data_IF_135932548886
#
_entry.id   IF_135932548886
#
_cell.length_a   1.000
_cell.length_b   1.000
_cell.length_c   1.000
_cell.angle_alpha   90.00
_cell.angle_beta   90.00
_cell.angle_gamma   90.00
#
_symmetry.space_group_name_H-M   'P 1'
#
loop_
_entity.id
_entity.type
_entity.pdbx_description
1 polymer ?
#
# COMPACT_ATOMS: atom_id res chain seq x y z
N UNK A 1 -16.86 -12.93 4.37
CA UNK A 1 -16.53 -11.55 3.89
C UNK A 1 -14.95 -11.22 4.85
N UNK A 2 -14.24 -10.45 3.54
CA UNK A 2 -13.02 -10.06 3.69
C UNK A 2 -13.06 -8.41 4.06
N UNK A 3 -12.47 -7.97 4.73
CA UNK A 3 -12.25 -6.19 4.92
C UNK A 3 -11.32 -5.71 3.82
N UNK A 4 -11.69 -4.77 2.92
CA UNK A 4 -10.51 -4.33 2.04
C UNK A 4 -10.26 -3.16 2.68
N UNK A 5 -8.91 -2.86 2.56
CA UNK A 5 -9.10 -1.49 2.90
C UNK A 5 -8.84 -0.46 1.63
N UNK A 6 -9.33 0.80 1.70
CA UNK A 6 -10.00 1.47 1.16
C UNK A 6 -8.62 3.32 0.56
N UNK A 7 -7.70 3.11 -0.10
CA UNK A 7 -6.88 4.43 -0.53
C UNK A 7 -7.02 5.23 -1.50
N UNK A 8 -7.84 6.22 -1.35
CA UNK A 8 -7.82 7.22 -2.35
C UNK A 8 -6.77 7.96 -2.54
N UNK A 9 -6.15 8.05 -4.04
CA UNK A 9 -5.11 8.65 -3.86
C UNK A 9 -4.96 9.62 -5.58
N UNK A 10 -4.32 11.13 -5.41
CA UNK A 10 -4.47 11.35 -6.64
C UNK A 10 -3.39 11.13 -8.00
N UNK A 11 -4.07 11.00 -8.87
CA UNK A 11 -2.85 11.04 -10.19
C UNK A 11 -2.54 11.85 -11.43
N UNK A 12 -1.25 12.42 -12.16
CA UNK A 12 -0.09 12.22 -11.11
C UNK A 12 0.31 12.96 -9.71
N UNK A 13 1.07 12.04 -8.86
CA UNK A 13 1.86 12.75 -7.46
C UNK A 13 2.75 13.62 -7.88
N UNK A 14 3.54 14.33 -7.09
CA UNK A 14 4.52 15.34 -6.92
C UNK A 14 5.61 14.77 -7.57
N UNK A 15 5.94 13.41 -7.17
CA UNK A 15 7.09 12.85 -8.26
C UNK A 15 7.18 13.02 -9.49
N UNK A 16 5.89 12.52 -9.84
CA UNK A 16 5.44 12.35 -11.51
C UNK A 16 4.78 13.00 -12.51
N UNK A 17 4.55 14.39 -11.63
CA UNK A 17 3.43 15.05 -12.13
C UNK A 17 4.11 15.62 -13.92
N UNK A 18 5.81 15.95 -13.47
CA UNK A 18 6.31 15.97 -14.55
C UNK A 18 6.70 15.22 -15.71
N UNK A 19 6.56 14.29 -15.30
CA UNK A 19 6.97 13.01 -16.93
C UNK A 19 5.64 13.12 -17.31
N UNK A 20 5.93 12.34 -18.85
CA UNK A 20 4.51 11.85 -19.42
C UNK A 20 3.72 11.05 -18.97
N UNK A 21 2.58 11.17 -19.11
CA UNK A 21 1.41 10.70 -18.91
C UNK A 21 1.39 8.72 -18.48
N UNK A 22 2.45 8.48 -19.41
CA UNK A 22 2.18 6.62 -19.54
C UNK A 22 3.56 6.73 -18.18
N UNK A 23 4.40 7.72 -17.66
CA UNK A 23 5.44 7.30 -16.26
C UNK A 23 4.26 8.46 -15.16
N UNK A 24 3.01 8.21 -15.32
CA UNK A 24 2.48 8.80 -14.26
C UNK A 24 1.95 7.75 -12.97
N UNK A 25 2.38 8.54 -11.65
CA UNK A 25 2.53 7.00 -10.88
C UNK A 25 1.39 7.89 -9.54
N UNK A 26 1.42 6.86 -8.54
CA UNK A 26 0.20 8.45 -7.14
C UNK A 26 1.05 7.87 -5.57
N UNK A 27 1.39 8.66 -5.08
CA UNK A 27 1.77 8.28 -3.92
C UNK A 27 0.95 7.64 -3.42
N UNK A 28 1.11 6.91 -2.05
CA UNK A 28 0.21 5.63 -1.43
C UNK A 28 1.00 6.09 0.31
N UNK A 29 0.03 6.17 1.28
CA UNK A 29 0.34 6.25 2.71
C UNK A 29 -0.32 5.13 3.16
N UNK A 30 0.58 4.61 4.01
CA UNK A 30 0.27 2.73 4.30
C UNK A 30 0.49 3.22 6.17
N UNK A 31 -0.44 2.93 6.71
CA UNK A 31 -0.82 3.00 8.32
C UNK A 31 -0.12 1.60 8.57
N UNK A 32 -0.32 1.26 10.10
CA UNK A 32 0.46 0.12 10.94
C UNK A 32 -0.71 -0.86 10.68
N UNK A 33 -2.11 -0.72 10.84
CA UNK A 33 -3.21 -1.58 10.40
C UNK A 33 -3.01 -2.23 9.67
N UNK A 34 -3.08 -1.72 8.03
CA UNK A 34 -2.94 -2.25 7.07
C UNK A 34 -1.68 -3.60 6.72
N UNK A 35 -0.65 -3.70 7.75
CA UNK A 35 0.54 -4.39 7.71
C UNK A 35 -0.02 -5.82 8.34
N UNK A 36 -0.89 -5.23 9.68
CA UNK A 36 -1.48 -6.17 10.48
C UNK A 36 -2.92 -7.01 10.07
N UNK A 37 -3.13 -6.55 9.12
CA UNK A 37 -4.26 -7.54 7.99
C UNK A 37 -3.88 -7.84 6.77
N UNK A 38 -2.16 -7.14 6.14
CA UNK A 38 -1.42 -8.11 5.38
C UNK A 38 -1.14 -9.52 6.15
N UNK A 39 -0.29 -8.98 7.29
CA UNK A 39 0.40 -10.29 8.13
C UNK A 39 -1.28 -11.48 8.68
N UNK A 40 -2.46 -11.11 8.98
CA UNK A 40 -3.26 -12.06 8.57
C UNK A 40 -3.79 -12.67 7.79
N UNK A 41 -3.74 -11.90 6.48
CA UNK A 41 -4.20 -12.87 5.19
C UNK A 41 -3.22 -13.66 4.55
N UNK A 42 -2.04 -13.28 4.94
CA UNK A 42 -0.74 -14.19 4.79
C UNK A 42 -0.98 -15.55 6.13
N UNK A 43 -0.58 -15.20 6.78
CA UNK A 43 -1.06 -16.44 8.16
C UNK A 43 -2.64 -17.09 7.72
N UNK A 44 -3.58 -16.65 8.01
CA UNK A 44 -4.78 -17.39 7.12
C UNK A 44 -4.76 -18.67 6.06
N UNK A 45 -3.80 -18.24 5.18
CA UNK A 45 -3.22 -19.02 3.96
C UNK A 45 -2.56 -20.39 4.68
N UNK A 46 -1.48 -20.09 5.92
CA UNK A 46 -1.01 -20.93 6.54
C UNK A 46 -1.69 -21.78 7.51
N UNK A 47 -3.23 -21.16 8.00
CA UNK A 47 -3.47 -22.33 9.10
C UNK A 47 -3.44 -23.44 9.82
N UNK A 48 -3.46 -24.04 8.47
CA UNK A 48 -3.19 -25.48 8.55
C UNK A 48 -1.83 -26.10 7.90
N UNK A 49 -1.18 -25.20 8.27
CA UNK A 49 0.26 -25.65 7.52
C UNK A 49 1.40 -24.59 8.42
N UNK A 50 1.13 -24.29 9.66
CA UNK A 50 1.92 -23.46 10.04
C UNK A 50 3.81 -24.26 10.13
N UNK A 51 3.50 -25.13 10.81
CA UNK A 51 5.12 -26.19 10.36
C UNK A 51 5.67 -25.23 9.03
N UNK A 52 5.36 -25.49 8.23
CA UNK A 52 6.08 -25.49 6.75
C UNK A 52 6.23 -24.18 6.94
N UNK A 53 5.55 -22.84 7.32
CA UNK A 53 6.11 -21.59 7.92
C UNK A 53 6.88 -21.36 8.94
N UNK A 54 6.89 -22.31 9.51
CA UNK A 54 8.24 -22.15 10.89
C UNK A 54 9.19 -22.45 10.12
N UNK A 55 9.49 -24.00 8.96
CA UNK A 55 10.18 -24.39 8.13
C UNK A 55 10.97 -23.72 7.54
N UNK A 56 10.21 -23.10 6.79
CA UNK A 56 10.69 -21.15 5.89
C UNK A 56 11.52 -20.39 6.98
N UNK A 57 10.66 -19.94 8.25
CA UNK A 57 11.12 -18.81 9.12
C UNK A 57 12.30 -19.26 9.88
N UNK A 58 12.14 -20.12 10.64
CA UNK A 58 12.94 -20.97 11.64
C UNK A 58 14.32 -20.91 11.12
N UNK A 59 14.89 -20.93 11.06
CA UNK A 59 16.53 -21.03 10.04
C UNK A 59 17.18 -19.73 10.45
N UNK A 60 16.24 -18.67 10.22
CA UNK A 60 16.76 -17.09 10.38
C UNK A 60 16.29 -16.33 11.83
N UNK A 61 14.85 -16.30 11.88
CA UNK A 61 14.61 -15.58 12.81
C UNK A 61 14.33 -16.39 14.46
N UNK A 62 14.89 -17.85 14.53
CA UNK A 62 15.16 -18.34 15.75
C UNK A 62 16.74 -18.08 16.01
N UNK A 63 17.38 -17.42 15.43
CA UNK A 63 18.67 -16.94 15.63
C UNK A 63 18.80 -15.41 16.61
N UNK A 64 17.59 -14.79 16.39
CA UNK A 64 16.98 -13.54 17.09
C UNK A 64 16.64 -13.88 18.44
N UNK A 65 17.98 -13.60 19.58
CA UNK A 65 17.39 -13.56 20.85
C UNK A 65 16.57 -12.26 21.26
N UNK A 66 17.32 -10.96 20.71
CA UNK A 66 16.52 -10.08 20.96
C UNK A 66 15.82 -8.96 19.88
N UNK A 67 14.75 -9.17 19.40
CA UNK A 67 13.87 -8.15 18.09
C UNK A 67 14.09 -6.68 18.62
N UNK A 68 14.45 -6.54 20.28
CA UNK A 68 13.68 -4.82 19.93
C UNK A 68 15.34 -4.65 19.61
N UNK A 69 16.28 -5.18 19.68
CA UNK A 69 18.09 -4.43 19.61
C UNK A 69 17.88 -4.40 17.87
N UNK A 70 18.49 -2.74 17.21
CA UNK A 70 18.13 -2.69 16.44
C UNK A 70 19.62 -3.33 15.55
N UNK A 71 20.96 -3.62 16.40
CA UNK A 71 21.94 -4.48 15.52
C UNK A 71 21.43 -5.50 15.12
N UNK A 72 21.29 -6.44 15.85
CA UNK A 72 20.92 -7.83 15.64
C UNK A 72 19.68 -8.20 14.45
N UNK A 73 18.51 -7.29 14.71
CA UNK A 73 17.97 -7.47 13.40
C UNK A 73 18.17 -6.97 12.33
N UNK A 74 19.26 -5.69 12.52
CA UNK A 74 19.28 -4.80 11.08
C UNK A 74 20.39 -5.88 10.29
N UNK A 75 21.48 -6.86 10.65
CA UNK A 75 22.16 -7.83 9.64
C UNK A 75 21.12 -8.41 9.18
N UNK A 76 20.28 -9.17 9.34
CA UNK A 76 19.05 -10.04 8.90
C UNK A 76 18.19 -9.39 8.34
N UNK A 77 18.17 -8.00 7.84
CA UNK A 77 16.83 -7.18 6.49
C UNK A 77 16.98 -8.55 5.16
N UNK A 78 18.06 -8.58 4.75
CA UNK A 78 18.19 -9.32 3.10
C UNK A 78 17.55 -10.73 3.66
N UNK A 79 17.94 -11.43 4.90
CA UNK A 79 17.34 -12.68 5.14
C UNK A 79 16.07 -12.77 5.17
N UNK A 80 15.57 -11.63 5.46
CA UNK A 80 13.85 -11.59 6.33
C UNK A 80 13.55 -11.29 4.44
N UNK A 81 13.70 -10.71 3.96
CA UNK A 81 13.27 -9.95 2.43
C UNK A 81 13.15 -11.97 1.45
N UNK A 82 14.40 -12.63 2.15
CA UNK A 82 14.69 -14.08 1.40
C UNK A 82 13.48 -14.69 1.89
N UNK A 83 13.58 -14.53 3.36
CA UNK A 83 12.40 -15.14 3.50
C UNK A 83 10.69 -14.95 3.08
N UNK A 84 10.33 -13.79 3.15
CA UNK A 84 9.07 -13.70 2.87
C UNK A 84 9.50 -13.59 1.11
N UNK A 85 10.04 -13.85 0.34
CA UNK A 85 10.15 -14.10 -1.14
C UNK A 85 9.77 -15.56 -1.23
N UNK A 86 10.06 -16.84 -0.27
CA UNK A 86 10.01 -18.15 -0.15
C UNK A 86 8.71 -17.88 0.27
N UNK A 87 7.91 -17.24 1.41
CA UNK A 87 6.58 -17.51 1.73
C UNK A 87 5.48 -17.07 0.52
N UNK A 88 5.91 -16.46 -0.50
CA UNK A 88 4.69 -15.77 -1.37
C UNK A 88 5.10 -16.47 -2.69
N UNK A 89 6.26 -17.48 -3.15
CA UNK A 89 6.56 -18.41 -3.88
C UNK A 89 5.82 -19.76 -3.12
N UNK A 90 5.68 -19.99 -2.41
CA UNK A 90 5.18 -21.06 -1.64
C UNK A 90 3.57 -21.30 -1.95
N UNK A 91 2.89 -19.81 -2.14
CA UNK A 91 1.45 -19.93 -2.01
C UNK A 91 1.01 -18.70 -2.82
N UNK A 92 1.86 -18.54 -4.22
CA UNK A 92 1.56 -18.09 -5.07
C UNK A 92 0.07 -17.60 -6.12
N UNK A 93 -0.64 -19.07 -5.80
CA UNK A 93 -1.75 -19.07 -6.14
C UNK A 93 -3.09 -18.59 -5.11
N UNK A 94 -2.47 -18.61 -4.22
CA UNK A 94 -3.18 -18.31 -2.86
C UNK A 94 -3.49 -16.72 -2.53
N UNK A 95 -2.48 -15.79 -3.56
CA UNK A 95 -3.05 -14.29 -3.10
C UNK A 95 -4.07 -13.77 -3.65
N UNK A 96 -4.02 -12.49 -2.76
CA UNK A 96 -5.68 -12.41 -2.31
C UNK A 96 -5.84 -10.99 -2.51
N UNK A 97 -6.86 -10.40 -2.85
CA UNK A 97 -7.12 -8.69 -2.81
C UNK A 97 -7.32 -8.23 -1.11
N UNK A 98 -6.76 -6.99 -0.94
CA UNK A 98 -5.90 -6.74 0.00
C UNK A 98 -6.42 -5.15 0.27
N UNK A 99 -5.84 -4.38 -0.71
CA UNK A 99 -6.32 -3.33 -0.84
C UNK A 99 -6.57 -2.69 -2.59
N UNK A 100 -7.84 -1.68 -2.31
CA UNK A 100 -8.41 -1.10 -3.24
C UNK A 100 -7.84 0.37 -3.32
N UNK A 101 -7.28 0.76 -4.37
CA UNK A 101 -6.77 1.93 -4.61
C UNK A 101 -7.50 2.83 -5.52
N UNK A 102 -8.32 3.18 -5.24
CA UNK A 102 -9.29 4.20 -6.88
C UNK A 102 -8.22 5.75 -6.89
N UNK A 103 -8.58 5.94 -7.87
CA UNK A 103 -7.57 7.45 -8.45
C UNK A 103 -8.71 8.17 -9.16
N UNK A 104 -7.76 9.18 -8.83
CA UNK A 104 -8.55 10.32 -10.01
C UNK A 104 -7.18 11.33 -10.63
N UNK A 105 -7.70 11.20 -11.69
CA UNK A 105 -6.57 11.73 -12.67
C UNK A 105 -6.66 13.47 -12.68
N UNK A 106 -5.62 14.16 -12.44
CA UNK A 106 -5.90 15.08 -13.11
C UNK A 106 -4.64 15.88 -14.05
N UNK A 107 -5.03 17.06 -14.72
CA UNK A 107 -4.30 17.88 -15.39
C UNK A 107 -2.74 18.39 -14.84
N UNK A 108 -1.95 16.93 -15.02
CA UNK A 108 -0.76 17.55 -14.14
C UNK A 108 -0.95 17.72 -12.64
N UNK A 109 0.02 18.88 -12.30
CA UNK A 109 -0.58 19.52 -10.77
C UNK A 109 -1.52 20.05 -10.82
N UNK A 110 -2.32 20.30 -11.33
CA UNK A 110 -3.27 20.88 -11.12
C UNK A 110 -4.54 20.48 -10.58
N UNK A 111 -5.63 21.37 -9.68
CA UNK A 111 -6.74 20.81 -9.42
C UNK A 111 -8.28 20.64 -10.65
N UNK A 112 -7.88 20.32 -11.68
CA UNK A 112 -8.53 20.17 -12.72
C UNK A 112 -8.56 18.71 -12.98
N UNK A 113 -9.83 18.12 -13.34
CA UNK A 113 -10.34 16.83 -13.39
C UNK A 113 -9.57 16.66 -14.79
N UNK A 114 -9.11 15.31 -15.34
CA UNK A 114 -8.71 14.91 -16.85
C UNK A 114 -10.06 14.61 -17.44
N UNK A 115 -10.78 14.03 -18.52
CA UNK A 115 -11.93 13.85 -19.12
C UNK A 115 -11.85 12.58 -18.54
N UNK A 116 -10.70 11.63 -18.83
CA UNK A 116 -10.77 10.05 -18.68
C UNK A 116 -10.17 10.32 -16.89
N UNK A 117 -10.40 10.24 -15.77
CA UNK A 117 -10.05 10.33 -14.42
C UNK A 117 -10.12 9.71 -13.78
N UNK A 118 -11.10 9.14 -13.61
CA UNK A 118 -11.56 7.49 -12.81
C UNK A 118 -11.07 6.33 -12.87
N UNK A 119 -10.26 5.35 -12.15
CA UNK A 119 -10.57 4.25 -12.27
C UNK A 119 -9.96 3.72 -10.68
N UNK A 120 -9.80 1.95 -10.77
CA UNK A 120 -9.19 1.51 -9.40
C UNK A 120 -8.18 0.18 -9.84
N UNK A 121 -7.43 0.46 -8.90
CA UNK A 121 -6.15 -0.95 -9.05
C UNK A 121 -6.52 -1.15 -7.60
N UNK A 122 -6.27 -3.03 -7.94
CA UNK A 122 -6.94 -4.33 -6.68
C UNK A 122 -5.35 -4.47 -6.60
N UNK A 123 -4.57 -4.10 -4.83
CA UNK A 123 -3.60 -4.80 -4.85
C UNK A 123 -4.10 -6.17 -4.38
N UNK A 124 -3.01 -7.08 -4.63
CA UNK A 124 -3.03 -8.19 -3.71
C UNK A 124 -2.31 -8.48 -2.63
N UNK A 125 -2.67 -8.80 -1.62
CA UNK A 125 -1.93 -9.05 -0.09
C UNK A 125 -0.20 -9.35 -0.51
N UNK A 126 0.00 -10.07 -1.78
CA UNK A 126 1.58 -10.52 -2.35
C UNK A 126 1.69 -9.38 -2.98
N UNK A 127 1.59 -8.68 -4.31
CA UNK A 127 2.00 -7.41 -5.06
C UNK A 127 2.25 -6.17 -3.86
N UNK A 128 1.25 -6.17 -2.55
CA UNK A 128 1.26 -4.99 -1.79
C UNK A 128 2.74 -5.42 -0.63
N UNK A 129 3.21 -6.64 -1.18
CA UNK A 129 4.00 -7.14 -0.15
C UNK A 129 5.43 -7.06 -0.58
N UNK A 130 5.06 -6.81 -2.04
CA UNK A 130 6.18 -7.01 -2.75
C UNK A 130 6.81 -5.24 -3.11
N UNK A 131 5.62 -4.21 -2.70
CA UNK A 131 5.66 -3.22 -2.89
C UNK A 131 6.88 -2.23 -1.96
N UNK A 132 6.49 -2.84 -0.57
CA UNK A 132 7.87 -2.00 0.79
C UNK A 132 8.85 -3.03 0.55
N UNK A 133 9.34 -4.21 0.37
CA UNK A 133 10.08 -5.18 0.28
C UNK A 133 11.32 -4.41 -1.36
N UNK A 134 10.67 -4.20 -2.40
CA UNK A 134 11.37 -3.65 -3.50
C UNK A 134 12.12 -2.31 -2.98
N UNK A 135 11.13 -1.90 -2.44
CA UNK A 135 11.83 0.06 -2.03
C UNK A 135 12.43 -0.40 -0.55
N UNK A 136 12.57 -1.66 0.18
CA UNK A 136 13.87 -1.88 1.38
C UNK A 136 14.88 -2.10 0.77
N UNK A 137 14.91 -2.85 -0.71
CA UNK A 137 16.31 -3.25 -1.56
C UNK A 137 16.74 -2.08 -1.72
N UNK A 138 16.08 -0.90 -2.49
CA UNK A 138 17.21 0.28 -2.75
C UNK A 138 17.66 1.04 -2.01
N UNK A 139 17.75 1.34 -0.50
CA UNK A 139 18.07 1.75 0.62
C UNK A 139 19.20 1.30 1.32
N UNK A 140 19.86 2.01 1.71
CA UNK A 140 21.14 1.68 3.18
C UNK A 140 20.90 0.45 3.71
N UNK A 141 21.52 -0.14 3.81
CA UNK A 141 21.89 -1.40 4.81
C UNK A 141 22.16 -0.84 6.37
N UNK A 142 22.56 0.54 6.38
CA UNK A 142 23.10 1.57 7.59
C UNK A 142 22.12 1.68 8.90
N UNK A 143 21.04 1.44 8.55
CA UNK A 143 20.08 2.26 9.64
C UNK A 143 18.26 1.68 8.88
N UNK A 144 17.92 1.06 9.95
CA UNK A 144 16.40 0.54 9.67
C UNK A 144 15.62 1.81 9.64
N UNK A 145 15.34 1.71 8.38
CA UNK A 145 14.34 2.47 7.91
C UNK A 145 12.73 2.06 8.26
N UNK A 146 11.60 3.47 7.80
CA UNK A 146 10.30 2.68 7.82
C UNK A 146 9.78 1.23 6.87
N UNK A 147 10.72 1.47 6.07
CA UNK A 147 10.10 0.20 5.09
C UNK A 147 10.96 -1.24 5.60
N UNK A 148 11.97 -0.96 6.33
CA UNK A 148 12.83 -2.03 6.33
C UNK A 148 12.43 -2.47 7.80
N UNK A 149 11.81 -1.91 8.67
CA UNK A 149 11.05 -2.00 9.96
C UNK A 149 9.57 -2.21 9.33
N UNK A 150 8.94 -2.08 8.56
CA UNK A 150 7.55 -3.10 8.41
C UNK A 150 8.23 -4.12 7.69
N UNK A 151 8.96 -4.78 6.88
CA UNK A 151 9.31 -6.03 6.95
C UNK A 151 9.65 -6.67 8.01
N UNK A 152 10.35 -6.08 8.74
CA UNK A 152 10.70 -6.86 10.32
C UNK A 152 9.17 -6.93 10.97
N UNK A 153 8.29 -5.90 10.57
CA UNK A 153 6.90 -5.78 11.50
C UNK A 153 6.35 -7.38 10.87
N UNK A 154 6.27 -7.58 9.67
CA UNK A 154 5.05 -8.85 8.83
C UNK A 154 6.53 -9.97 8.94
N UNK A 155 7.41 -9.98 9.28
CA UNK A 155 8.10 -11.13 9.73
C UNK A 155 7.86 -11.22 11.11
N UNK A 156 8.21 -10.69 12.29
CA UNK A 156 7.50 -10.52 13.45
C UNK A 156 6.12 -11.40 13.88
N UNK A 157 5.31 -10.77 13.18
CA UNK A 157 3.95 -11.31 13.37
C UNK A 157 3.86 -12.95 12.47
N UNK A 158 4.41 -12.69 11.29
CA UNK A 158 4.18 -14.33 10.84
C UNK A 158 5.07 -15.63 11.73
N UNK A 159 5.95 -15.09 12.28
CA UNK A 159 6.90 -16.10 12.97
C UNK A 159 6.30 -16.52 14.33
N UNK A 160 5.72 -15.50 14.79
CA UNK A 160 5.11 -15.37 16.40
C UNK A 160 3.74 -16.41 15.91
N UNK A 161 3.09 -16.22 14.78
CA UNK A 161 1.62 -16.80 14.13
C UNK A 161 2.38 -18.30 14.08
N UNK A 162 3.45 -18.71 13.08
CA UNK A 162 4.27 -19.84 13.24
C UNK A 162 4.29 -20.62 14.24
N UNK A 163 4.81 -20.46 15.06
CA UNK A 163 5.17 -21.17 16.39
C UNK A 163 3.74 -21.18 17.43
N UNK A 164 2.96 -19.92 17.74
CA UNK A 164 2.06 -20.27 18.72
C UNK A 164 0.65 -20.21 18.11
N UNK A 165 0.18 -19.88 16.54
CA UNK A 165 -0.57 -19.95 16.13
C UNK A 165 -1.49 -18.75 16.29
N UNK A 166 -1.69 -17.44 16.83
CA UNK A 166 -1.07 -16.01 17.22
C UNK A 166 -0.48 -15.43 17.04
N UNK A 167 -0.93 -13.91 17.35
CA UNK A 167 0.83 -13.21 17.34
C UNK A 167 -0.01 -11.40 18.13
N UNK A 168 0.81 -10.76 18.82
CA UNK A 168 0.24 -9.72 19.37
C UNK A 168 0.72 -8.36 18.40
N UNK A 169 -0.07 -7.67 17.17
CA UNK A 169 0.77 -6.74 16.76
C UNK A 169 0.76 -5.50 17.13
N UNK A 170 0.31 -5.20 18.04
CA UNK A 170 0.26 -4.12 19.23
C UNK A 170 1.61 -3.86 19.77
N UNK A 171 2.15 -4.80 20.00
CA UNK A 171 3.40 -5.36 21.09
C UNK A 171 4.11 -5.62 19.58
N UNK A 172 4.12 -5.65 18.72
CA UNK A 172 5.52 -6.08 17.34
C UNK A 172 5.42 -4.01 17.03
N UNK A 173 4.25 -3.19 16.87
CA UNK A 173 4.42 -2.36 16.73
C UNK A 173 4.90 -1.03 17.40
N UNK A 174 4.67 -0.95 18.52
CA UNK A 174 5.13 -0.24 19.76
C UNK A 174 6.18 -0.90 20.47
N UNK A 175 7.19 -1.69 20.05
CA UNK A 175 8.25 -2.53 20.94
C UNK A 175 9.16 -2.32 19.70
N UNK A 176 8.82 -2.37 18.09
CA UNK A 176 9.74 -2.84 17.20
C UNK A 176 9.81 -1.62 16.63
N UNK A 177 9.78 -0.44 17.01
CA UNK A 177 9.91 1.16 16.34
C UNK A 177 11.11 1.33 15.69
N UNK A 178 12.84 1.20 16.22
CA UNK A 178 13.75 0.80 16.32
C UNK A 178 14.01 2.47 15.48
N UNK A 179 13.93 3.66 16.61
CA UNK A 179 14.00 5.16 16.64
C UNK A 179 12.94 5.62 15.24
N UNK A 180 12.01 5.57 14.60
CA UNK A 180 11.58 5.64 13.65
C UNK A 180 9.64 5.71 14.53
N UNK A 181 9.31 7.05 13.92
CA UNK A 181 7.22 7.22 14.77
C UNK A 181 6.58 5.59 13.83
N UNK A 182 5.98 5.62 14.93
CA UNK A 182 5.14 4.50 14.27
C UNK A 182 3.48 4.82 13.51
N UNK A 183 3.54 6.09 13.24
CA UNK A 183 2.20 6.94 12.91
C UNK A 183 1.88 6.21 11.71
N UNK A 184 2.49 5.83 10.92
CA UNK A 184 2.97 5.45 9.47
C UNK A 184 3.62 4.37 9.21
N UNK A 185 3.33 3.12 8.81
CA UNK A 185 4.55 2.02 8.18
C UNK A 185 5.03 2.42 7.53
N UNK A 186 4.72 2.48 6.01
CA UNK A 186 5.26 3.49 5.02
C UNK A 186 4.56 4.82 4.15
N UNK A 187 5.41 5.68 3.55
CA UNK A 187 4.96 6.07 2.57
C UNK A 187 5.66 6.16 1.30
N UNK A 188 5.23 5.81 -0.13
CA UNK A 188 6.15 5.41 -1.43
C UNK A 188 5.44 6.61 -2.54
N UNK A 189 5.88 7.17 -3.10
CA UNK A 189 5.20 8.05 -4.35
C UNK A 189 5.48 7.05 -5.49
N UNK A 190 5.29 8.07 -6.48
CA UNK A 190 4.25 7.53 -8.05
C UNK A 190 5.69 6.58 -8.72
N UNK A 191 6.80 7.21 -8.37
CA UNK A 191 8.28 6.61 -8.76
C UNK A 191 8.69 5.54 -8.62
N UNK A 192 7.75 4.49 -7.20
CA UNK A 192 7.67 3.55 -6.55
C UNK A 192 6.62 3.08 -7.02
N UNK A 193 5.50 3.24 -7.49
CA UNK A 193 4.56 2.55 -7.21
C UNK A 193 4.07 2.42 -8.63
N UNK A 194 4.67 3.34 -9.93
CA UNK A 194 4.47 3.00 -11.37
C UNK A 194 4.42 2.01 -11.67
N UNK A 195 5.71 1.11 -11.65
CA UNK A 195 6.21 -0.22 -12.01
C UNK A 195 5.53 -0.97 -11.64
N UNK A 196 4.58 -1.16 -10.68
CA UNK A 196 3.08 -2.28 -10.58
C UNK A 196 2.11 -1.87 -10.88
N UNK A 197 1.64 -0.20 -11.33
CA UNK A 197 0.20 0.27 -12.02
C UNK A 197 0.70 0.43 -13.25
N UNK A 198 1.55 0.34 -14.27
CA UNK A 198 1.87 0.16 -15.50
C UNK A 198 0.86 -0.35 -16.38
N UNK A 199 -0.73 0.10 -16.94
CA UNK A 199 -0.84 -0.31 -17.98
C UNK A 199 -1.83 0.62 -18.69
N UNK A 200 -2.71 0.45 -19.70
CA UNK A 200 -3.81 1.35 -20.14
C UNK A 200 -4.15 1.95 -19.25
N UNK A 201 -4.71 1.77 -18.41
CA UNK A 201 -6.29 2.26 -17.48
C UNK A 201 -5.08 3.08 -16.81
N UNK A 202 -4.26 3.08 -17.16
CA UNK A 202 -3.47 4.37 -15.70
C UNK A 202 -3.27 5.32 -16.46
N UNK A 203 -3.03 5.23 -17.92
CA UNK A 203 -2.52 6.61 -18.98
C UNK A 203 -4.07 6.66 -19.38
N UNK A 204 -5.04 6.21 -19.35
CA UNK A 204 -6.41 6.50 -19.70
C UNK A 204 -7.66 5.77 -18.64
N UNK A 205 -7.88 6.14 -17.53
CA UNK A 205 -8.55 6.25 -16.60
C UNK A 205 -10.13 5.63 -17.53
N UNK A 206 -10.80 4.51 -16.94
CA UNK A 206 -12.06 4.26 -17.87
C UNK A 206 -13.28 4.84 -17.63
N UNK A 207 -13.55 5.75 -16.34
CA UNK A 207 -14.61 6.39 -16.00
C UNK A 207 -14.22 8.08 -16.64
N UNK A 208 -15.20 8.49 -16.99
CA UNK A 208 -14.89 10.41 -17.13
C UNK A 208 -15.54 10.93 -16.15
N UNK A 209 -15.38 12.00 -15.96
CA UNK A 209 -15.55 13.29 -14.84
C UNK A 209 -17.06 13.81 -15.06
N UNK A 210 -17.60 13.26 -16.46
CA UNK A 210 -18.69 13.31 -16.49
C UNK A 210 -19.74 12.72 -15.74
N UNK A 211 -19.42 11.11 -15.00
CA UNK A 211 -20.41 10.35 -14.23
C UNK A 211 -20.41 11.18 -12.77
N UNK A 212 -19.99 12.24 -12.17
CA UNK A 212 -20.13 13.08 -10.97
C UNK A 212 -21.35 13.51 -11.51
N UNK A 213 -21.79 14.09 -12.20
CA UNK A 213 -23.21 14.43 -12.65
C UNK A 213 -24.08 13.60 -12.47
N UNK A 214 -23.98 12.02 -12.34
CA UNK A 214 -25.31 11.16 -12.52
C UNK A 214 -25.10 10.66 -10.70
N UNK A 215 -23.88 10.39 -10.02
CA UNK A 215 -24.12 10.58 -8.74
C UNK A 215 -24.42 11.11 -7.46
N UNK A 216 -23.52 12.53 -7.68
CA UNK A 216 -24.23 14.01 -6.54
C UNK A 216 -25.22 14.72 -7.60
N UNK A 217 -26.64 14.32 -7.13
CA UNK A 217 -27.56 15.23 -7.53
C UNK A 217 -27.89 15.88 -6.72
N UNK A 218 -28.81 16.99 -7.12
CA UNK A 218 -29.55 17.53 -6.49
C UNK A 218 -28.84 18.86 -5.99
N UNK A 219 -28.08 18.98 -6.28
CA UNK A 219 -26.82 20.37 -5.77
C UNK A 219 -26.36 19.81 -4.77
N UNK A 220 -25.97 18.48 -4.63
CA UNK A 220 -25.10 18.15 -3.65
C UNK A 220 -23.79 17.85 -3.58
N UNK A 221 -23.12 18.82 -4.58
CA UNK A 221 -21.76 19.13 -4.51
C UNK A 221 -21.75 20.65 -3.38
N UNK A 222 -22.86 21.18 -3.34
CA UNK A 222 -22.53 22.63 -2.71
C UNK A 222 -23.03 22.32 -1.35
N UNK A 223 -22.95 20.83 -0.58
CA UNK A 223 -22.47 20.60 0.73
C UNK A 223 -21.45 19.92 0.81
N UNK A 224 -20.50 19.24 -0.18
CA UNK A 224 -19.61 19.61 -0.06
C UNK A 224 -18.23 20.44 1.08
N UNK A 225 -17.59 19.71 1.57
CA UNK A 225 -16.52 20.68 2.48
C UNK A 225 -14.97 20.67 2.36
N UNK A 226 -14.59 21.06 1.03
CA UNK A 226 -13.38 20.63 0.80
C UNK A 226 -12.27 20.97 1.34
N UNK A 227 -11.60 19.60 1.96
CA UNK A 227 -9.89 19.66 2.05
C UNK A 227 -8.89 19.58 0.93
N UNK A 228 -7.92 19.15 0.95
CA UNK A 228 -7.15 18.91 -0.19
C UNK A 228 -6.80 17.21 -0.25
N UNK A 229 -8.18 16.70 -0.87
CA UNK A 229 -8.89 15.88 -1.62
C UNK A 229 -9.50 15.35 -2.58
N UNK A 230 -9.73 14.58 -2.76
CA UNK A 230 -11.34 14.26 -4.07
C UNK A 230 -12.56 15.38 -4.16
N UNK A 231 -12.80 15.62 -2.95
CA UNK A 231 -13.67 16.61 -3.06
C UNK A 231 -13.27 17.94 -3.25
N UNK A 232 -12.28 18.44 -3.13
CA UNK A 232 -11.51 20.17 -3.61
C UNK A 232 -11.70 19.84 -4.79
N UNK A 233 -11.13 18.72 -5.61
CA UNK A 233 -10.84 18.61 -7.22
C UNK A 233 -11.94 18.70 -7.87
N UNK A 234 -13.30 17.84 -7.40
CA UNK A 234 -14.70 17.69 -7.75
C UNK A 234 -15.08 19.73 -8.14
N UNK A 235 -14.95 20.28 -6.78
CA UNK A 235 -15.31 22.00 -6.61
C UNK A 235 -14.68 22.43 -7.73
N UNK A 236 -13.52 22.57 -7.66
CA UNK A 236 -12.42 22.94 -8.59
C UNK A 236 -12.86 23.24 -10.06
N UNK A 237 -13.13 21.94 -10.69
CA UNK A 237 -13.52 21.73 -12.37
C UNK A 237 -14.71 22.38 -12.55
N UNK A 238 -14.42 23.10 -13.21
CA UNK A 238 -15.40 24.23 -13.78
C UNK A 238 -15.99 23.27 -14.50
N UNK A 239 -17.41 23.89 -15.07
CA UNK A 239 -18.54 23.23 -15.85
C UNK A 239 -18.64 21.51 -15.60
N UNK A 240 -18.01 21.00 -14.30
CA UNK A 240 -18.44 19.97 -14.04
C UNK A 240 -20.21 19.50 -13.46
N UNK A 241 -20.47 20.02 -13.01
CA UNK A 241 -22.10 20.14 -13.02
C UNK A 241 -22.66 21.08 -13.61
N UNK A 242 -22.51 22.18 -14.66
CA UNK A 242 -23.40 22.94 -15.54
C UNK A 242 -24.12 22.02 -16.60
N UNK A 243 -25.17 22.79 -16.60
CA UNK A 243 -25.98 21.86 -17.41
C UNK A 243 -25.45 22.23 -18.86
N UNK A 244 -25.48 21.54 -20.22
CA UNK A 244 -25.49 21.28 -21.46
C UNK A 244 -26.05 22.46 -21.70
N UNK A 245 -26.17 23.52 -22.30
CA UNK A 245 -26.76 24.37 -23.29
C UNK A 245 -27.25 23.86 -24.01
N UNK A 246 -28.37 23.52 -24.59
CA UNK A 246 -29.41 22.68 -25.85
C UNK A 246 -29.16 23.97 -26.84
#
# INVERSE_FOLDING_TARGET
>A
MRALEIKLTALPDEQTHSLPENKYGSEIVVRPDTIVYLALSIASTYQSERNTLLSIMGPVCSTIQDWENPKEVQSLILDMISIIDGILLDKLDKQKPLLLQPIWKTIGKSSVLDINCLDIFVWSDFAFTRLFIDASLSKSTYKITRLSRTVIWLIKMLFDFAKNGRFNPKQTIDKLTYNTRNDKAFALGGKSTHQYMVCSELVKPRLTKHIFKNIILGGGQNFLSPERRLDAVILSTSGLFEKERE
#
